data_IF_657165481524
#
_entry.id   IF_657165481524
#
_cell.length_a   1.000
_cell.length_b   1.000
_cell.length_c   1.000
_cell.angle_alpha   90.00
_cell.angle_beta   90.00
_cell.angle_gamma   90.00
#
_symmetry.space_group_name_H-M   'P 1'
#
loop_
_entity.id
_entity.type
_entity.pdbx_description
1 polymer ?
#
# COMPACT_ATOMS: atom_id res chain seq x y z
N UNK A 1 7.14 20.79 -12.32
CA UNK A 1 7.02 21.38 -10.77
C UNK A 1 5.76 22.33 -10.74
N UNK A 2 5.78 23.18 -12.00
CA UNK A 2 5.36 24.43 -12.26
C UNK A 2 4.05 24.46 -12.83
N UNK A 3 3.05 23.15 -12.49
CA UNK A 3 1.82 22.47 -12.72
C UNK A 3 1.28 21.67 -11.45
N UNK A 4 -0.16 22.14 -11.42
CA UNK A 4 -1.08 21.68 -10.49
C UNK A 4 -0.89 20.12 -10.12
N UNK A 5 -0.98 19.63 -9.01
CA UNK A 5 -0.91 18.37 -8.81
C UNK A 5 -1.50 17.41 -9.89
N UNK A 6 -1.12 16.24 -10.16
CA UNK A 6 -2.00 15.38 -10.96
C UNK A 6 -2.46 14.59 -10.17
N UNK A 7 -3.87 14.29 -10.51
CA UNK A 7 -4.41 12.85 -9.77
C UNK A 7 -3.92 11.74 -10.86
N UNK A 8 -3.64 10.51 -10.31
CA UNK A 8 -3.13 9.62 -10.84
C UNK A 8 -4.56 8.85 -11.76
N UNK A 9 -4.34 8.66 -13.10
CA UNK A 9 -5.83 8.41 -13.83
C UNK A 9 -6.15 6.75 -13.52
N UNK A 10 -6.00 6.10 -12.24
CA UNK A 10 -6.24 4.97 -12.07
C UNK A 10 -6.46 4.89 -10.80
N UNK A 11 -7.74 4.06 -10.01
CA UNK A 11 -7.56 4.21 -8.87
C UNK A 11 -6.18 3.22 -7.50
N UNK A 12 -5.31 3.80 -7.50
CA UNK A 12 -4.51 3.44 -6.98
C UNK A 12 -4.75 3.03 -5.15
N UNK A 13 -5.35 4.31 -4.70
CA UNK A 13 -5.74 4.09 -3.47
C UNK A 13 -6.63 2.61 -3.24
N UNK A 14 -7.85 2.23 -4.20
CA UNK A 14 -8.68 1.72 -3.95
C UNK A 14 -8.05 -0.08 -4.41
N UNK A 15 -6.85 0.15 -5.25
CA UNK A 15 -6.33 -1.17 -5.96
C UNK A 15 -4.87 -1.40 -4.62
N UNK A 16 -4.88 -0.49 -3.82
CA UNK A 16 -3.95 -0.94 -2.77
C UNK A 16 -3.96 -1.21 -2.02
N UNK A 17 -5.55 -0.81 -0.91
CA UNK A 17 -6.31 -0.87 -0.11
C UNK A 17 -7.05 -2.52 -0.34
N UNK A 18 -7.56 -2.68 -1.95
CA UNK A 18 -7.77 -4.62 -1.91
C UNK A 18 -6.72 -5.34 -2.09
N UNK A 19 -5.37 -4.92 -2.21
CA UNK A 19 -4.23 -6.00 -1.76
C UNK A 19 -4.02 -6.32 -0.39
N UNK A 20 -4.01 -5.49 0.15
CA UNK A 20 -4.26 -5.63 1.81
C UNK A 20 -5.31 -6.03 2.32
N UNK A 21 -6.14 -6.07 2.01
CA UNK A 21 -7.52 -6.76 2.54
C UNK A 21 -7.45 -8.57 2.14
N UNK A 22 -7.24 -8.62 0.67
CA UNK A 22 -6.84 -9.84 -0.02
C UNK A 22 -5.81 -10.40 0.91
N UNK A 23 -4.71 -9.81 1.24
CA UNK A 23 -3.71 -10.39 2.12
C UNK A 23 -3.88 -10.66 3.52
N UNK A 24 -4.92 -9.98 4.20
CA UNK A 24 -5.41 -9.85 5.57
C UNK A 24 -6.54 -10.84 5.47
N UNK A 25 -7.12 -11.05 4.55
CA UNK A 25 -8.13 -12.49 4.45
C UNK A 25 -7.59 -14.12 4.59
N UNK A 26 -6.63 -13.54 3.59
CA UNK A 26 -5.91 -15.00 3.15
C UNK A 26 -5.34 -15.39 4.47
N UNK A 27 -4.81 -14.17 5.31
CA UNK A 27 -3.95 -14.68 6.91
C UNK A 27 -4.94 -14.85 7.63
N UNK A 28 -5.91 -14.49 8.17
CA UNK A 28 -7.05 -14.76 8.65
C UNK A 28 -7.57 -16.02 8.49
N UNK A 29 -7.54 -16.42 7.32
CA UNK A 29 -8.19 -18.11 6.70
C UNK A 29 -7.26 -19.33 7.24
N UNK A 30 -5.74 -18.86 6.85
CA UNK A 30 -4.62 -19.65 7.36
C UNK A 30 -4.51 -19.70 8.88
N UNK A 31 -5.01 -18.83 9.47
CA UNK A 31 -5.12 -18.71 11.31
C UNK A 31 -5.81 -19.47 11.70
N UNK A 32 -7.36 -19.12 10.88
CA UNK A 32 -8.30 -20.14 11.40
C UNK A 32 -7.71 -21.85 11.64
N UNK A 33 -7.61 -21.65 10.06
CA UNK A 33 -6.94 -23.51 9.54
C UNK A 33 -6.05 -23.77 10.47
N UNK A 34 -5.10 -23.32 10.82
CA UNK A 34 -3.82 -23.61 11.76
C UNK A 34 -4.42 -23.99 13.52
N UNK A 35 -5.68 -23.22 13.63
CA UNK A 35 -6.50 -23.09 15.31
C UNK A 35 -7.50 -24.07 15.11
N UNK A 36 -7.89 -24.89 14.03
CA UNK A 36 -9.37 -25.60 14.39
C UNK A 36 -9.87 -25.93 13.05
N UNK A 37 -9.58 -25.37 11.78
CA UNK A 37 -9.99 -25.97 10.65
C UNK A 37 -11.74 -25.23 10.41
N UNK A 38 -12.73 -25.43 9.98
CA UNK A 38 -13.54 -24.90 9.26
C UNK A 38 -14.71 -25.92 10.58
N UNK A 39 -15.57 -24.84 11.22
CA UNK A 39 -16.46 -25.50 12.36
C UNK A 39 -17.72 -26.79 11.30
N UNK A 40 -17.58 -27.43 12.19
CA UNK A 40 -18.45 -28.67 11.85
C UNK A 40 -19.34 -28.51 12.62
N UNK A 41 -20.31 -29.87 12.40
CA UNK A 41 -21.46 -30.09 13.82
C UNK A 41 -20.91 -31.13 14.38
N UNK A 42 -20.20 -31.17 14.37
CA UNK A 42 -19.49 -32.02 15.82
C UNK A 42 -18.39 -31.19 16.48
N UNK A 43 -17.55 -30.59 15.53
CA UNK A 43 -16.52 -29.59 16.11
C UNK A 43 -16.43 -28.11 16.11
N UNK A 44 -16.16 -27.68 17.07
CA UNK A 44 -15.48 -25.78 17.40
C UNK A 44 -14.84 -25.94 16.60
N UNK A 45 -14.87 -25.27 15.25
CA UNK A 45 -13.78 -24.45 14.34
C UNK A 45 -13.10 -23.30 14.85
N UNK A 46 -11.86 -23.42 13.85
CA UNK A 46 -10.51 -22.49 14.45
C UNK A 46 -11.16 -20.83 14.42
N UNK A 47 -10.11 -20.18 15.23
CA UNK A 47 -10.75 -18.64 15.73
C UNK A 47 -10.60 -17.82 13.88
N UNK A 48 -11.50 -17.01 13.71
CA UNK A 48 -11.54 -15.82 12.75
C UNK A 48 -10.85 -14.88 13.21
N UNK A 49 -10.40 -13.75 12.67
CA UNK A 49 -10.33 -12.61 12.79
C UNK A 49 -11.05 -11.07 11.71
N UNK A 50 -10.72 -10.24 12.72
CA UNK A 50 -11.56 -9.27 11.62
C UNK A 50 -10.29 -8.39 11.10
N UNK A 51 -10.56 -8.32 10.16
CA UNK A 51 -9.22 -7.34 9.00
C UNK A 51 -10.11 -5.56 8.57
N UNK A 52 -9.45 -4.84 9.14
CA UNK A 52 -10.26 -3.60 8.61
C UNK A 52 -8.53 -3.03 7.94
N UNK A 53 -9.13 -1.91 7.14
CA UNK A 53 -8.48 -1.72 5.97
C UNK A 53 -8.97 -0.49 5.74
N UNK A 54 -8.19 0.32 5.92
CA UNK A 54 -8.27 2.07 5.78
C UNK A 54 -7.50 2.56 4.30
N UNK A 55 -8.34 2.86 3.37
CA UNK A 55 -7.83 3.17 1.83
C UNK A 55 -6.67 4.59 2.47
N UNK A 56 -6.48 5.46 3.22
CA UNK A 56 -5.52 6.68 3.69
C UNK A 56 -4.36 5.95 3.86
N UNK A 57 -4.63 4.79 4.84
CA UNK A 57 -3.32 4.08 5.37
C UNK A 57 -2.91 3.27 4.46
N UNK A 58 -3.45 2.56 3.14
CA UNK A 58 -2.73 1.46 2.37
C UNK A 58 -1.85 2.72 1.35
N UNK A 59 -2.80 4.30 0.94
CA UNK A 59 -1.98 5.28 0.31
C UNK A 59 -0.57 5.56 1.21
N UNK A 60 -0.71 5.51 2.51
CA UNK A 60 0.43 6.16 3.75
C UNK A 60 1.35 5.16 3.08
N UNK A 61 1.09 3.66 3.59
CA UNK A 61 2.04 2.70 3.01
C UNK A 61 3.01 3.05 1.91
N UNK A 62 2.63 3.35 0.67
CA UNK A 62 3.55 3.69 0.02
C UNK A 62 4.06 4.97 -0.54
N UNK A 63 4.15 5.76 0.52
CA UNK A 63 4.79 7.13 0.93
C UNK A 63 6.11 6.84 1.14
N UNK A 64 6.23 5.61 1.53
CA UNK A 64 8.14 4.64 2.11
C UNK A 64 9.00 5.80 2.46
N UNK A 65 9.91 6.49 1.70
CA UNK A 65 11.19 7.41 2.00
C UNK A 65 10.62 8.54 2.39
N UNK A 66 9.37 9.09 2.08
CA UNK A 66 8.87 10.31 2.07
C UNK A 66 8.58 10.64 3.56
N UNK A 67 7.80 9.88 4.12
CA UNK A 67 7.75 9.71 5.77
C UNK A 67 8.68 9.98 6.24
N UNK A 68 10.01 9.14 6.58
CA UNK A 68 10.87 9.42 7.30
C UNK A 68 11.62 11.04 6.97
N UNK A 69 11.81 11.49 5.52
CA UNK A 69 12.39 12.46 5.01
C UNK A 69 11.60 13.86 5.51
N UNK A 70 10.40 13.43 5.80
CA UNK A 70 9.59 14.38 6.75
C UNK A 70 9.83 14.60 7.57
N UNK A 71 10.02 13.54 8.81
CA UNK A 71 9.87 13.71 10.18
C UNK A 71 10.88 13.71 10.99
N UNK A 72 12.51 12.95 9.97
CA UNK A 72 13.56 13.28 10.24
C UNK A 72 14.54 14.74 10.23
N UNK A 73 14.09 14.68 9.03
CA UNK A 73 14.75 16.31 7.96
C UNK A 73 14.22 17.45 8.05
N UNK A 74 12.57 17.40 8.16
CA UNK A 74 11.52 18.15 8.25
C UNK A 74 11.95 18.94 6.52
N UNK A 75 11.95 17.90 5.69
CA UNK A 75 11.81 18.04 4.20
C UNK A 75 10.83 17.63 3.60
N UNK A 76 10.06 18.66 3.20
CA UNK A 76 9.04 18.49 2.55
C UNK A 76 9.34 18.16 0.90
N UNK A 77 9.46 16.98 0.46
CA UNK A 77 9.38 16.38 -0.61
C UNK A 77 8.19 16.94 -1.79
N UNK A 78 8.99 17.57 -3.05
CA UNK A 78 8.28 18.33 -3.81
C UNK A 78 8.17 17.54 -5.53
N UNK A 79 7.15 17.68 -6.40
CA UNK A 79 7.09 16.90 -8.00
C UNK A 79 8.08 17.38 -8.08
N UNK A 80 8.85 16.36 -8.62
CA UNK A 80 10.21 16.15 -9.53
C UNK A 80 10.16 15.71 -10.37
N UNK A 81 8.86 15.39 -11.20
CA UNK A 81 8.52 14.80 -13.07
C UNK A 81 9.10 13.20 -12.76
N UNK A 82 9.01 12.93 -14.15
CA UNK A 82 9.93 11.24 -14.37
C UNK A 82 11.21 11.38 -13.37
N UNK A 83 12.03 12.31 -13.43
CA UNK A 83 13.10 12.39 -12.70
C UNK A 83 13.50 11.64 -11.53
N UNK A 84 14.15 11.02 -10.65
CA UNK A 84 14.78 10.78 -10.22
C UNK A 84 15.80 11.44 -9.26
N UNK A 85 15.39 12.44 -7.77
CA UNK A 85 16.58 13.60 -7.73
C UNK A 85 17.48 12.77 -7.32
N UNK A 86 18.32 12.96 -7.18
CA UNK A 86 20.12 12.75 -7.17
C UNK A 86 20.51 11.27 -8.14
N UNK A 87 19.72 10.77 -8.64
CA UNK A 87 20.17 9.33 -9.85
C UNK A 87 20.21 9.57 -11.16
N UNK A 88 21.40 9.99 -12.05
CA UNK A 88 21.32 10.21 -13.61
C UNK A 88 21.70 8.97 -14.58
N UNK A 89 20.94 8.08 -14.88
CA UNK A 89 19.80 8.93 -15.78
C UNK A 89 18.44 8.45 -15.83
N UNK A 90 17.55 8.47 -14.85
CA UNK A 90 16.82 8.43 -14.03
C UNK A 90 15.53 9.13 -14.47
N UNK A 91 15.69 9.49 -15.65
CA UNK A 91 13.68 9.91 -16.48
C UNK A 91 13.99 9.60 -17.64
N UNK A 92 12.73 10.01 -18.14
CA UNK A 92 11.98 9.38 -19.58
C UNK A 92 12.68 10.47 -20.45
N UNK A 93 13.41 10.55 -21.65
CA UNK A 93 13.80 11.12 -22.63
C UNK A 93 12.98 10.74 -24.04
N UNK A 94 12.79 11.88 -24.95
CA UNK A 94 12.43 12.11 -26.09
C UNK A 94 13.67 11.19 -26.95
N UNK A 95 13.45 10.44 -27.45
CA UNK A 95 14.49 9.75 -28.42
C UNK A 95 13.43 9.84 -29.60
N UNK A 96 14.62 10.35 -31.35
CA UNK A 96 13.82 10.52 -32.29
C UNK A 96 14.24 9.17 -33.20
#
# INVERSE_FOLDING_TARGET
PDRPPVRVGVSIGDSVAALHGVIGAMMALRHRDATGGRKTAEQAGGQGQMVDVALYEAVFNMMESLVPEYDHAGVVRERTGGALPGIVPSNTYTTG
#
